data_IF_674316763851
#
_entry.id   IF_674316763851
#
_cell.length_a   1.000
_cell.length_b   1.000
_cell.length_c   1.000
_cell.angle_alpha   90.00
_cell.angle_beta   90.00
_cell.angle_gamma   90.00
#
_symmetry.space_group_name_H-M   'P 1'
#
loop_
_entity.id
_entity.type
_entity.pdbx_description
1 polymer ?
#
# COMPACT_ATOMS: atom_id res chain seq x y z
N UNK A 1 15.27 -10.34 11.71
CA UNK A 1 14.80 -10.57 9.96
C UNK A 1 13.25 -9.33 9.90
N UNK A 2 13.13 -8.44 9.11
CA UNK A 2 11.89 -8.04 9.10
C UNK A 2 11.48 -8.32 7.67
N UNK A 3 9.96 -9.05 7.92
CA UNK A 3 8.87 -9.02 7.00
C UNK A 3 7.97 -8.00 6.44
N UNK A 4 7.89 -8.13 5.22
CA UNK A 4 7.25 -7.37 4.56
C UNK A 4 5.71 -8.23 4.18
N UNK A 5 4.95 -7.38 3.87
CA UNK A 5 3.56 -7.85 3.29
C UNK A 5 3.04 -6.82 2.37
N UNK A 6 2.67 -7.34 1.34
CA UNK A 6 2.13 -6.67 0.06
C UNK A 6 0.84 -5.92 0.07
N UNK A 7 -0.05 -4.90 0.11
CA UNK A 7 -1.11 -4.73 0.23
C UNK A 7 -2.08 -5.11 -1.30
N UNK A 8 -1.60 -5.31 -1.88
CA UNK A 8 -1.84 -6.26 -2.91
C UNK A 8 -2.52 -7.52 -2.58
N UNK A 9 -2.17 -8.03 -1.47
CA UNK A 9 -3.04 -9.67 -1.06
C UNK A 9 -4.24 -9.53 -0.71
N UNK A 10 -4.81 -7.78 -0.56
CA UNK A 10 -5.71 -7.49 1.00
C UNK A 10 -6.80 -6.34 -0.69
N UNK A 11 -6.51 -6.28 -1.96
CA UNK A 11 -6.53 -5.02 -2.71
C UNK A 11 -7.84 -5.19 -2.84
N UNK A 12 -9.17 -6.06 -2.10
CA UNK A 12 -10.59 -5.83 -2.53
C UNK A 12 -10.87 -5.23 -1.17
N UNK A 13 -10.46 -5.36 -0.28
CA UNK A 13 -10.98 -4.61 0.99
C UNK A 13 -10.61 -3.28 1.01
N UNK A 14 -11.78 -2.08 1.61
CA UNK A 14 -10.66 -0.73 2.09
C UNK A 14 -9.22 -0.97 2.10
N UNK A 15 -8.42 0.06 2.15
CA UNK A 15 -7.37 0.36 2.37
C UNK A 15 -6.83 0.56 3.72
N UNK A 16 -8.09 1.22 4.82
CA UNK A 16 -7.49 1.70 6.20
C UNK A 16 -7.98 0.11 6.87
N UNK A 17 -9.17 -0.62 6.63
CA UNK A 17 -9.21 -2.17 6.76
C UNK A 17 -8.16 -3.09 6.58
N UNK A 18 -7.40 -2.65 5.28
CA UNK A 18 -6.12 -3.76 4.66
C UNK A 18 -5.09 -3.31 5.74
N UNK A 19 -4.73 -1.98 6.51
CA UNK A 19 -3.71 -1.80 7.21
C UNK A 19 -4.02 -2.51 8.86
N UNK A 20 -5.25 -2.42 9.22
CA UNK A 20 -5.44 -2.92 11.06
C UNK A 20 -4.92 -4.25 10.47
N UNK A 21 -5.80 -5.30 9.61
CA UNK A 21 -5.29 -6.54 9.26
C UNK A 21 -3.87 -6.75 9.44
N UNK A 22 -3.15 -6.02 8.77
CA UNK A 22 -1.69 -5.95 8.62
C UNK A 22 -1.10 -5.52 9.78
N UNK A 23 -1.22 -4.89 10.65
CA UNK A 23 -0.99 -4.39 12.13
C UNK A 23 -1.70 -5.29 12.83
N UNK A 24 -2.55 -5.98 13.14
CA UNK A 24 -3.11 -7.20 13.89
C UNK A 24 -2.05 -8.55 13.58
N UNK A 25 -1.67 -8.70 12.62
CA UNK A 25 -0.64 -9.42 12.52
C UNK A 25 0.66 -9.56 12.48
N UNK A 26 0.67 -8.66 13.24
CA UNK A 26 2.60 -8.15 13.77
C UNK A 26 3.26 -7.94 12.60
N UNK A 27 2.71 -7.27 11.52
CA UNK A 27 3.80 -6.68 10.30
C UNK A 27 3.90 -5.36 10.41
N UNK A 28 5.28 -4.69 10.49
CA UNK A 28 5.90 -3.79 10.79
C UNK A 28 5.94 -2.66 9.38
N UNK A 29 6.07 -3.44 8.05
CA UNK A 29 6.69 -3.28 6.58
C UNK A 29 5.76 -3.79 5.72
N UNK A 30 5.31 -2.75 5.11
CA UNK A 30 4.49 -2.85 4.16
C UNK A 30 5.17 -2.72 2.41
N UNK A 31 4.55 -3.95 1.16
CA UNK A 31 4.83 -3.21 0.03
C UNK A 31 3.71 -2.72 -0.56
N UNK A 32 3.51 -1.42 -0.66
CA UNK A 32 2.39 -0.80 -1.25
C UNK A 32 2.11 -1.01 -2.85
N UNK A 33 0.84 -1.57 -3.26
CA UNK A 33 0.61 -1.83 -4.52
C UNK A 33 0.48 -0.77 -5.94
N UNK A 34 0.78 -1.11 -6.20
CA UNK A 34 -0.07 0.14 -7.96
C UNK A 34 -0.59 -1.42 -8.65
N UNK A 35 -1.52 -1.18 -9.82
CA UNK A 35 -1.82 -1.32 -10.65
C UNK A 35 -1.54 -0.61 -12.34
N UNK A 36 -1.60 -1.36 -12.81
CA UNK A 36 -1.64 -0.59 -14.23
C UNK A 36 -2.78 -0.45 -15.06
N UNK A 37 -3.63 0.97 -15.41
CA UNK A 37 -5.02 1.36 -15.43
C UNK A 37 -4.68 2.08 -16.86
N UNK A 38 -4.90 1.59 -17.81
CA UNK A 38 -5.60 2.46 -19.37
C UNK A 38 -3.92 3.23 -19.40
N UNK A 39 -2.44 2.74 -19.35
CA UNK A 39 -1.60 3.58 -19.96
C UNK A 39 -0.82 4.19 -18.44
N UNK A 40 -1.26 4.02 -17.57
CA UNK A 40 -0.62 4.23 -16.07
C UNK A 40 -0.59 3.48 -14.72
N UNK A 41 0.33 4.08 -14.39
CA UNK A 41 0.39 3.34 -12.80
C UNK A 41 -0.76 3.90 -12.20
N UNK A 42 -1.76 3.30 -11.74
CA UNK A 42 -2.40 3.65 -10.63
C UNK A 42 -2.49 3.04 -9.33
N UNK A 43 -2.39 3.37 -8.24
CA UNK A 43 -2.99 3.11 -7.00
C UNK A 43 -3.41 1.78 -6.64
N UNK A 44 -3.46 0.77 -6.59
CA UNK A 44 -4.37 -0.37 -6.29
C UNK A 44 -6.05 0.13 -5.85
N UNK A 45 -6.86 -0.91 -6.32
CA UNK A 45 -7.98 -0.49 -6.21
C UNK A 45 -8.44 -0.29 -4.77
N UNK A 46 -7.99 -1.04 -3.57
CA UNK A 46 -8.65 0.16 -2.31
C UNK A 46 -7.87 1.43 -2.03
N UNK A 47 -7.29 1.49 -2.78
CA UNK A 47 -6.51 3.49 -2.47
C UNK A 47 -6.85 3.73 -3.75
N UNK A 48 -7.94 3.59 -4.36
CA UNK A 48 -8.49 4.47 -5.82
C UNK A 48 -8.90 5.93 -5.33
N UNK A 49 -8.58 6.97 -5.75
CA UNK A 49 -8.61 8.28 -5.41
C UNK A 49 -8.40 9.06 -3.92
N UNK A 50 -7.42 8.31 -3.55
CA UNK A 50 -5.91 8.35 -2.69
C UNK A 50 -4.98 8.43 -3.01
N UNK A 51 -4.30 10.25 -2.65
CA UNK A 51 -3.01 10.32 -3.21
C UNK A 51 -2.09 9.82 -2.38
N UNK A 52 -0.94 9.72 -2.78
CA UNK A 52 0.34 8.68 -2.25
C UNK A 52 0.70 9.50 -0.81
N UNK A 53 0.82 11.09 -0.89
CA UNK A 53 0.62 11.40 0.69
C UNK A 53 0.14 10.89 1.92
N UNK A 54 -1.44 10.73 1.24
CA UNK A 54 -2.33 10.60 2.47
C UNK A 54 -2.75 9.14 2.36
N UNK A 55 -1.89 7.98 1.25
CA UNK A 55 -1.40 6.72 1.67
C UNK A 55 -0.84 6.67 2.49
N UNK A 56 0.59 7.50 2.38
CA UNK A 56 2.02 7.25 3.19
C UNK A 56 1.53 7.77 4.90
N UNK A 57 0.70 8.61 4.91
CA UNK A 57 0.49 9.52 6.23
C UNK A 57 -0.94 7.99 7.11
N UNK A 58 -1.65 7.64 6.13
CA UNK A 58 -2.33 6.28 6.59
C UNK A 58 -1.56 5.12 7.20
N UNK A 59 -0.91 5.07 6.28
CA UNK A 59 -0.09 3.82 6.77
C UNK A 59 1.22 3.59 8.23
N UNK A 60 1.53 5.20 7.85
CA UNK A 60 2.08 5.71 9.45
C UNK A 60 1.72 5.42 10.49
N UNK A 61 0.06 5.53 10.43
CA UNK A 61 -1.24 6.33 11.55
C UNK A 61 -1.41 4.67 12.35
N UNK A 62 -1.51 3.94 10.78
CA UNK A 62 -1.33 2.30 11.73
C UNK A 62 -0.14 1.58 12.24
N UNK A 63 1.14 2.40 12.34
CA UNK A 63 2.12 2.35 12.76
C UNK A 63 3.64 0.92 11.96
N UNK A 64 3.07 1.39 10.78
CA UNK A 64 3.26 0.29 9.24
C UNK A 64 4.48 1.25 9.06
N UNK A 65 5.11 0.99 8.50
CA UNK A 65 6.39 1.48 7.50
C UNK A 65 6.38 1.15 5.57
N UNK A 66 6.51 2.05 4.90
CA UNK A 66 6.77 1.45 3.40
C UNK A 66 7.96 1.06 3.48
N UNK A 67 8.24 -0.66 2.71
CA UNK A 67 9.20 -1.01 2.87
C UNK A 67 9.86 -0.72 1.05
N UNK A 68 8.73 -1.06 -0.07
CA UNK A 68 9.05 -1.06 -1.41
C UNK A 68 7.75 -0.85 -1.75
N UNK A 69 7.49 -0.48 -3.27
CA UNK A 69 6.23 0.02 -3.65
C UNK A 69 5.97 -0.97 -5.27
N UNK A 70 5.88 -1.90 -5.09
CA UNK A 70 5.10 -2.83 -6.41
C UNK A 70 4.43 -2.05 -7.81
N UNK A 71 5.58 -2.10 -8.75
CA UNK A 71 5.42 -1.73 -9.83
C UNK A 71 5.92 -0.09 -9.99
N UNK A 72 6.55 0.51 -9.43
CA UNK A 72 6.63 1.68 -9.36
C UNK A 72 7.46 2.38 -10.61
N UNK A 73 7.42 1.88 -11.74
CA UNK A 73 7.83 2.15 -12.64
C UNK A 73 7.46 3.65 -13.25
N UNK A 74 8.51 4.33 -13.22
CA UNK A 74 8.09 6.16 -13.49
C UNK A 74 7.31 6.67 -12.95
N UNK A 75 6.77 6.46 -11.88
CA UNK A 75 5.78 6.78 -11.01
C UNK A 75 6.29 8.23 -9.77
N UNK A 76 7.48 7.91 -9.70
CA UNK A 76 9.05 8.47 -8.29
C UNK A 76 9.05 9.86 -8.98
N UNK A 77 9.42 9.93 -10.32
CA UNK A 77 9.64 11.54 -10.52
C UNK A 77 8.99 12.74 -10.32
#
# INVERSE_FOLDING_TARGET
MRIAVATANTFFLPFEQTLEIIAAAGFCDVEVALYWRGGSWAMAQHLEGVSGRRAAEMISQAGLRVATIHDGGGVLE
#
